data_IF_848937394403
#
_entry.id   IF_848937394403
#
_cell.length_a   1.000
_cell.length_b   1.000
_cell.length_c   1.000
_cell.angle_alpha   90.00
_cell.angle_beta   90.00
_cell.angle_gamma   90.00
#
_symmetry.space_group_name_H-M   'P 1'
#
loop_
_entity.id
_entity.type
_entity.pdbx_description
1 polymer ?
#
# COMPACT_ATOMS: atom_id res chain seq x y z
N UNK A 1 5.30 27.07 4.34
CA UNK A 1 4.81 25.73 4.70
C UNK A 1 4.67 24.25 3.73
N UNK A 2 5.90 24.52 2.96
CA UNK A 2 5.66 23.57 1.54
C UNK A 2 6.25 22.22 1.28
N UNK A 3 7.36 22.01 2.53
CA UNK A 3 8.50 21.06 2.99
C UNK A 3 7.33 19.65 3.42
N UNK A 4 6.58 20.03 4.41
CA UNK A 4 5.76 19.62 5.53
C UNK A 4 4.84 19.23 4.58
N UNK A 5 4.48 19.95 3.97
CA UNK A 5 3.02 19.02 2.61
C UNK A 5 4.03 17.78 2.20
N UNK A 6 4.96 18.28 1.09
CA UNK A 6 5.58 17.40 0.38
C UNK A 6 6.50 16.46 0.83
N UNK A 7 6.63 16.45 1.96
CA UNK A 7 6.91 15.11 3.18
C UNK A 7 5.92 14.53 3.65
N UNK A 8 4.08 14.66 4.10
CA UNK A 8 3.18 14.42 4.17
C UNK A 8 2.80 13.29 2.71
N UNK A 9 2.89 14.09 1.51
CA UNK A 9 2.47 13.00 0.35
C UNK A 9 3.57 12.23 0.72
N UNK A 10 4.77 12.40 0.17
CA UNK A 10 5.78 10.83 0.30
C UNK A 10 5.34 10.25 0.79
N UNK A 11 5.59 10.30 2.54
CA UNK A 11 4.96 9.11 2.92
C UNK A 11 3.33 8.75 2.99
N UNK A 12 2.47 9.43 2.57
CA UNK A 12 0.99 8.60 1.87
C UNK A 12 1.47 7.81 1.00
N UNK A 13 2.29 8.26 -0.40
CA UNK A 13 2.09 7.77 -1.29
C UNK A 13 3.30 6.40 -0.97
N UNK A 14 4.30 6.05 -0.01
CA UNK A 14 5.23 5.45 0.88
C UNK A 14 4.33 4.32 1.14
N UNK A 15 2.61 4.56 1.71
CA UNK A 15 2.28 3.76 2.77
C UNK A 15 1.04 2.76 1.37
N UNK A 16 0.80 3.72 0.41
CA UNK A 16 0.01 2.86 -0.10
C UNK A 16 1.08 1.76 -1.55
N UNK A 17 2.54 2.02 -1.35
CA UNK A 17 3.04 1.45 -1.94
C UNK A 17 3.69 0.31 -1.36
N UNK A 18 3.69 0.61 -0.46
CA UNK A 18 4.33 -0.73 0.81
C UNK A 18 3.08 -1.93 0.64
N UNK A 19 1.48 -1.12 0.93
CA UNK A 19 0.63 -2.69 0.64
C UNK A 19 1.35 -3.67 -0.18
N UNK A 20 0.99 -3.46 -1.82
CA UNK A 20 1.64 -4.36 -2.75
C UNK A 20 3.02 -5.30 -3.08
N UNK A 21 4.08 -3.84 -1.92
CA UNK A 21 5.08 -4.50 -1.84
C UNK A 21 4.93 -6.03 -0.93
N UNK A 22 4.35 -5.27 -0.06
CA UNK A 22 4.48 -6.67 1.45
C UNK A 22 3.77 -7.93 0.93
N UNK A 23 2.79 -7.78 0.12
CA UNK A 23 1.71 -8.56 -0.64
C UNK A 23 2.57 -9.76 -1.46
N UNK A 24 3.59 -8.40 -2.30
CA UNK A 24 4.42 -9.42 -3.09
C UNK A 24 5.52 -10.09 -2.34
N UNK A 25 6.01 -9.68 -1.40
CA UNK A 25 7.01 -10.49 -0.20
C UNK A 25 6.27 -11.81 0.23
N UNK A 26 5.29 -11.99 0.56
CA UNK A 26 4.24 -12.32 1.58
C UNK A 26 4.01 -13.72 0.65
N UNK A 27 3.83 -13.58 -0.89
CA UNK A 27 3.91 -14.44 -1.80
C UNK A 27 5.23 -15.20 -2.21
N UNK A 28 5.63 -14.39 -1.91
CA UNK A 28 7.04 -14.59 -2.96
C UNK A 28 7.87 -16.02 -1.73
N UNK A 29 7.35 -15.56 -0.64
CA UNK A 29 7.79 -16.00 0.70
C UNK A 29 7.37 -17.52 1.10
N UNK A 30 5.81 -17.42 1.12
CA UNK A 30 4.93 -18.57 0.69
C UNK A 30 5.05 -19.59 -0.47
N UNK A 31 5.51 -19.06 -1.49
CA UNK A 31 6.35 -19.90 -2.38
C UNK A 31 7.49 -20.57 -2.41
N UNK A 32 8.46 -19.55 -1.75
CA UNK A 32 9.80 -20.06 -1.77
C UNK A 32 9.57 -21.12 -0.43
N UNK A 33 8.52 -21.30 0.69
CA UNK A 33 8.62 -22.35 1.65
C UNK A 33 8.04 -23.61 1.36
N UNK A 34 7.46 -23.05 -0.35
CA UNK A 34 7.14 -24.57 -0.74
C UNK A 34 8.06 -25.53 -1.50
N UNK A 35 9.08 -24.60 -1.68
CA UNK A 35 10.55 -25.56 -2.34
C UNK A 35 11.25 -26.15 -1.54
N UNK A 36 11.87 -27.43 -1.52
CA UNK A 36 13.00 -27.88 -1.04
C UNK A 36 14.23 -27.49 -0.27
N UNK A 37 14.59 -26.02 -1.48
CA UNK A 37 15.34 -25.10 -1.48
C UNK A 37 15.54 -23.82 -1.22
N UNK A 38 15.22 -23.47 0.12
CA UNK A 38 14.80 -22.34 0.15
C UNK A 38 16.18 -21.30 -0.72
N UNK A 39 15.29 -20.65 -1.70
CA UNK A 39 15.77 -20.04 -2.50
C UNK A 39 15.74 -18.36 -2.36
N UNK A 40 16.30 -17.43 -1.90
CA UNK A 40 15.94 -16.13 -1.57
C UNK A 40 15.11 -15.24 -2.43
N UNK A 41 15.49 -15.93 -4.02
CA UNK A 41 14.99 -15.75 -4.91
C UNK A 41 14.06 -15.15 -5.47
N UNK A 42 13.19 -15.79 -5.10
CA UNK A 42 11.72 -16.31 -5.23
C UNK A 42 11.10 -14.91 -4.70
N UNK A 43 11.09 -14.99 -3.52
CA UNK A 43 10.47 -13.66 -2.61
C UNK A 43 11.09 -12.19 -3.06
N UNK A 44 12.12 -11.97 -3.00
CA UNK A 44 12.62 -11.19 -3.65
C UNK A 44 12.26 -10.21 -5.28
N UNK A 45 12.09 -11.46 -5.91
CA UNK A 45 11.33 -10.95 -7.03
C UNK A 45 9.98 -10.36 -7.06
N UNK A 46 9.60 -11.29 -6.20
CA UNK A 46 7.70 -11.13 -5.85
C UNK A 46 7.81 -9.81 -5.01
N UNK A 47 8.67 -9.45 -4.26
CA UNK A 47 9.32 -8.02 -3.66
C UNK A 47 9.15 -6.72 -4.88
N UNK A 48 10.17 -7.16 -5.41
CA UNK A 48 10.70 -6.32 -6.78
C UNK A 48 9.30 -5.54 -7.51
N UNK A 49 8.42 -6.84 -8.08
CA UNK A 49 7.48 -6.91 -8.90
C UNK A 49 5.97 -6.32 -7.97
N UNK A 50 6.02 -6.45 -6.53
CA UNK A 50 5.11 -5.90 -5.36
C UNK A 50 5.19 -4.30 -5.51
N UNK A 51 6.42 -4.24 -5.53
CA UNK A 51 7.21 -2.66 -5.36
C UNK A 51 7.06 -1.97 -6.39
N UNK A 52 7.08 -2.46 -7.88
CA UNK A 52 7.09 -1.82 -9.16
C UNK A 52 5.40 -1.60 -9.13
N UNK A 53 4.29 -2.25 -9.47
CA UNK A 53 3.13 -2.53 -8.94
C UNK A 53 2.09 -1.06 -8.12
N UNK A 54 3.00 -1.20 -6.62
CA UNK A 54 2.66 -0.42 -6.07
C UNK A 54 2.84 0.74 -6.61
N UNK A 55 4.20 1.01 -6.69
CA UNK A 55 4.73 2.54 -7.23
C UNK A 55 3.91 3.26 -8.43
N UNK A 56 3.26 1.91 -9.86
CA UNK A 56 2.66 2.73 -10.58
C UNK A 56 0.97 2.84 -9.88
N UNK A 57 0.70 2.09 -8.78
CA UNK A 57 -0.38 2.17 -8.43
C UNK A 57 -0.24 3.72 -7.46
N UNK A 58 0.19 3.75 -7.10
CA UNK A 58 0.44 4.99 -6.25
C UNK A 58 0.54 6.58 -7.00
N UNK A 59 1.36 6.65 -8.02
CA UNK A 59 1.16 7.12 -8.43
C UNK A 59 0.06 7.45 -9.56
N UNK A 60 -0.64 6.62 -10.07
CA UNK A 60 -1.80 6.52 -10.58
C UNK A 60 -2.97 7.04 -9.16
N UNK A 61 -2.78 6.92 -7.43
CA UNK A 61 -4.20 7.36 -7.00
C UNK A 61 -3.31 8.88 -6.68
N UNK A 62 -2.19 9.40 -6.56
CA UNK A 62 -1.77 10.45 -6.72
C UNK A 62 -2.57 11.58 -7.65
N UNK A 63 -2.58 11.18 -8.92
CA UNK A 63 -2.80 11.60 -10.06
C UNK A 63 -4.22 12.02 -10.31
N UNK A 64 -5.16 10.82 -10.22
CA UNK A 64 -6.52 10.42 -10.11
C UNK A 64 -6.85 10.92 -8.91
N UNK A 65 -6.43 11.13 -7.68
CA UNK A 65 -7.78 11.99 -6.40
C UNK A 65 -7.19 12.63 -5.74
N UNK A 66 -5.77 12.51 -5.65
CA UNK A 66 -4.65 13.05 -4.96
C UNK A 66 -4.67 12.69 -2.94
N UNK A 67 -3.62 12.25 -3.23
CA UNK A 67 -2.94 11.52 -1.75
C UNK A 67 -4.15 11.83 -0.68
N UNK A 68 -3.77 13.10 -0.43
CA UNK A 68 -5.12 13.40 1.14
C UNK A 68 -6.07 12.68 1.01
N UNK A 69 -6.90 13.03 0.12
CA UNK A 69 -8.34 12.56 -0.21
C UNK A 69 -8.70 11.66 -0.21
N UNK A 70 -7.47 10.77 -0.70
CA UNK A 70 -7.91 9.26 -0.55
C UNK A 70 -7.80 8.85 0.88
N UNK A 71 -7.02 9.24 1.47
CA UNK A 71 -6.54 8.77 3.22
C UNK A 71 -7.63 9.03 4.03
N UNK A 72 -7.83 10.37 3.70
CA UNK A 72 -9.08 11.22 4.37
C UNK A 72 -10.57 10.33 3.85
N UNK A 73 -10.88 9.98 2.79
CA UNK A 73 -11.83 8.78 2.26
C UNK A 73 -11.30 7.64 2.97
N UNK A 74 -10.40 7.15 3.22
CA UNK A 74 -10.19 5.72 3.95
C UNK A 74 -10.60 5.75 5.60
N UNK A 75 -9.96 6.97 5.52
CA UNK A 75 -10.62 7.51 7.42
C UNK A 75 -11.84 7.33 7.74
N UNK A 76 -12.34 8.03 6.81
CA UNK A 76 -13.93 8.81 7.02
C UNK A 76 -14.65 7.39 6.40
N UNK A 77 -14.61 6.46 6.49
CA UNK A 77 -14.87 5.22 5.89
C UNK A 77 -16.16 4.54 7.08
N UNK A 78 -17.55 4.97 7.53
CA UNK A 78 -18.30 4.60 8.29
C UNK A 78 -17.91 3.81 9.27
N UNK A 79 -17.45 2.27 8.66
CA UNK A 79 -16.97 1.10 9.70
C UNK A 79 -15.81 1.83 10.20
N UNK A 80 -15.16 2.44 9.94
CA UNK A 80 -14.46 3.29 10.90
C UNK A 80 -14.54 4.28 11.94
N UNK A 81 -15.19 5.28 11.26
CA UNK A 81 -15.72 6.04 12.52
C UNK A 81 -16.85 5.87 13.36
N UNK A 82 -17.40 4.87 13.63
CA UNK A 82 -18.27 4.15 14.57
C UNK A 82 -19.60 4.94 14.35
N UNK A 83 -19.73 5.27 13.11
CA UNK A 83 -21.65 6.23 13.16
C UNK A 83 -22.33 5.28 12.45
N UNK A 84 -22.08 3.95 12.61
CA UNK A 84 -23.21 2.69 12.05
C UNK A 84 -24.19 2.74 12.36
N UNK A 85 -24.58 3.31 14.15
CA UNK A 85 -25.15 2.46 14.93
C UNK A 85 -26.48 3.38 15.39
N UNK A 86 -26.67 4.44 14.55
CA UNK A 86 -27.89 5.23 15.05
C UNK A 86 -28.72 5.50 13.89
N UNK A 87 -29.23 4.66 13.74
CA UNK A 87 -30.92 4.73 12.62
C UNK A 87 -31.86 5.39 13.33
N UNK A 88 -32.84 6.03 13.72
CA UNK A 88 -33.56 6.64 14.27
C UNK A 88 -34.82 5.72 13.67
#
# INVERSE_FOLDING_TARGET
MKIVALFVQICLWFSIVLSPALLGLLMGGLLASQQSQTSLNVPLIGLMLGALFGAIWAEYIRRTHGLSQFLGRLVATPDIDGRSAHKP
#
